data_IF_131462603583
#
_entry.id   IF_131462603583
#
_cell.length_a   1.000
_cell.length_b   1.000
_cell.length_c   1.000
_cell.angle_alpha   90.00
_cell.angle_beta   90.00
_cell.angle_gamma   90.00
#
_symmetry.space_group_name_H-M   'P 1'
#
loop_
_entity.id
_entity.type
_entity.pdbx_description
1 polymer ?
#
# COMPACT_ATOMS: atom_id res chain seq x y z
N UNK A 1 18.63 -15.21 7.05
CA UNK A 1 17.46 -14.99 7.55
C UNK A 1 17.36 -13.20 7.33
N UNK A 2 16.63 -12.89 6.19
CA UNK A 2 16.50 -11.84 5.51
C UNK A 2 15.62 -10.61 6.06
N UNK A 3 16.18 -9.33 6.21
CA UNK A 3 15.71 -7.86 7.06
C UNK A 3 14.25 -7.96 6.78
N UNK A 4 13.99 -8.01 5.15
CA UNK A 4 12.18 -8.59 5.45
C UNK A 4 11.59 -9.14 5.55
N UNK A 5 11.79 -10.31 6.50
CA UNK A 5 10.84 -10.96 7.50
C UNK A 5 10.76 -10.45 8.69
N UNK A 6 11.83 -9.61 9.11
CA UNK A 6 11.55 -8.95 10.36
C UNK A 6 10.64 -7.46 10.03
N UNK A 7 10.73 -6.76 8.92
CA UNK A 7 9.17 -6.18 8.48
C UNK A 7 8.23 -6.68 8.29
N UNK A 8 7.66 -7.92 8.03
CA UNK A 8 6.70 -8.28 8.11
C UNK A 8 6.22 -8.84 8.98
N UNK A 9 7.30 -9.47 10.46
CA UNK A 9 6.70 -10.16 11.57
C UNK A 9 6.23 -8.49 12.79
N UNK A 10 6.81 -7.64 12.39
CA UNK A 10 6.44 -6.24 13.69
C UNK A 10 5.41 -5.28 12.56
N UNK A 11 4.51 -6.14 11.38
CA UNK A 11 3.66 -5.54 10.26
C UNK A 11 2.42 -6.98 11.03
N UNK A 12 2.94 -8.07 11.03
CA UNK A 12 1.61 -9.04 12.34
C UNK A 12 1.31 -9.45 13.44
N UNK A 13 2.22 -8.19 13.99
CA UNK A 13 1.56 -8.37 15.43
C UNK A 13 1.15 -7.00 16.09
N UNK A 14 0.50 -6.37 15.22
CA UNK A 14 -0.05 -4.82 15.64
C UNK A 14 -1.48 -4.59 16.03
N UNK A 15 -1.89 -5.83 17.26
CA UNK A 15 -3.14 -5.75 17.77
C UNK A 15 -3.32 -5.26 19.23
N UNK A 16 -2.13 -5.18 19.70
CA UNK A 16 -1.84 -5.38 21.44
C UNK A 16 -0.91 -4.58 22.12
N UNK A 17 -1.16 -3.08 22.51
CA UNK A 17 -0.26 -2.01 22.89
C UNK A 17 0.88 -2.82 23.08
N UNK A 18 1.86 -2.06 22.72
CA UNK A 18 3.35 -1.53 23.24
C UNK A 18 3.83 -1.47 21.87
N UNK A 19 4.96 0.21 21.80
CA UNK A 19 5.36 0.60 21.01
C UNK A 19 5.75 2.28 20.51
N UNK A 20 4.59 2.93 21.31
CA UNK A 20 5.31 4.39 21.60
C UNK A 20 6.30 4.41 21.89
N UNK A 21 7.91 4.43 21.09
CA UNK A 21 8.92 5.06 21.16
C UNK A 21 10.19 3.70 20.79
N UNK A 22 11.06 4.64 20.49
CA UNK A 22 12.33 4.26 19.49
C UNK A 22 12.00 3.83 18.31
N UNK A 23 11.48 4.72 17.39
CA UNK A 23 12.44 5.14 15.93
C UNK A 23 13.66 5.76 16.43
N UNK A 24 14.36 4.84 16.69
CA UNK A 24 15.90 5.72 16.88
C UNK A 24 16.32 6.26 15.91
N UNK A 25 16.69 7.74 16.15
CA UNK A 25 16.82 8.48 15.37
C UNK A 25 17.97 8.17 13.95
N UNK A 26 18.93 6.76 14.79
CA UNK A 26 19.23 6.39 13.67
C UNK A 26 18.75 5.57 12.06
N UNK A 27 18.06 4.95 12.64
CA UNK A 27 16.95 4.30 11.93
C UNK A 27 16.38 5.25 10.49
N UNK A 28 15.48 6.68 11.19
CA UNK A 28 15.59 7.53 9.91
C UNK A 28 16.16 7.79 9.65
N UNK A 29 17.65 8.13 9.99
CA UNK A 29 18.90 8.43 9.07
C UNK A 29 18.72 7.21 8.27
N UNK A 30 19.62 5.93 8.56
CA UNK A 30 19.27 4.61 7.61
C UNK A 30 18.60 4.75 6.14
N UNK A 31 17.61 4.82 6.73
CA UNK A 31 16.43 4.78 6.02
C UNK A 31 16.55 5.85 4.68
N UNK A 32 16.42 7.25 4.98
CA UNK A 32 17.15 8.22 4.49
C UNK A 32 18.40 8.25 3.39
N UNK A 33 19.36 7.55 3.96
CA UNK A 33 20.75 6.71 3.44
C UNK A 33 20.11 5.58 2.16
N UNK A 34 19.20 4.85 2.39
CA UNK A 34 19.04 3.67 1.45
C UNK A 34 18.65 4.45 0.87
N UNK A 35 17.01 5.42 1.28
CA UNK A 35 16.45 5.97 -0.34
C UNK A 35 17.42 6.70 -1.05
N UNK A 36 18.92 7.45 -0.69
CA UNK A 36 19.72 8.31 -1.52
C UNK A 36 20.48 6.90 -2.26
N UNK A 37 21.04 6.12 -2.03
CA UNK A 37 22.06 5.03 -2.50
C UNK A 37 20.64 4.27 -3.88
N UNK A 38 19.66 3.94 -3.16
CA UNK A 38 18.36 3.36 -4.32
C UNK A 38 18.47 4.48 -5.38
N UNK A 39 18.01 5.55 -5.28
CA UNK A 39 18.39 6.87 -6.10
C UNK A 39 18.86 6.84 -6.95
N UNK A 40 20.47 7.02 -6.29
CA UNK A 40 21.75 6.24 -7.24
C UNK A 40 21.89 5.27 -8.01
N UNK A 41 20.86 4.13 -7.84
CA UNK A 41 21.12 2.60 -8.33
C UNK A 41 20.02 2.98 -9.57
N UNK A 42 18.95 3.41 -9.03
CA UNK A 42 17.86 4.05 -10.18
C UNK A 42 18.50 4.95 -11.44
N UNK A 43 19.02 5.60 -10.82
CA UNK A 43 19.96 6.96 -12.28
C UNK A 43 20.72 6.00 -12.46
N UNK A 44 21.72 4.98 -12.29
CA UNK A 44 22.36 4.40 -13.25
C UNK A 44 21.64 3.35 -14.17
N UNK A 45 20.73 2.94 -13.29
CA UNK A 45 19.53 1.75 -14.19
C UNK A 45 18.79 2.48 -15.45
N UNK A 46 18.50 3.41 -15.54
CA UNK A 46 17.78 4.61 -16.30
C UNK A 46 19.30 4.88 -17.72
N UNK A 47 20.03 5.27 -17.32
CA UNK A 47 21.73 5.00 -18.09
C UNK A 47 21.75 3.98 -18.45
N UNK A 48 21.49 2.91 -18.11
CA UNK A 48 21.79 1.78 -18.87
C UNK A 48 20.73 1.02 -19.97
N UNK A 49 19.42 1.40 -19.29
CA UNK A 49 17.85 1.02 -20.27
C UNK A 49 18.16 2.36 -21.35
N UNK A 50 18.85 3.50 -21.37
CA UNK A 50 19.30 4.12 -22.29
C UNK A 50 19.76 3.90 -23.38
N UNK A 51 21.04 3.28 -22.90
CA UNK A 51 22.08 2.24 -23.89
C UNK A 51 21.59 1.53 -24.38
N UNK A 52 20.35 0.62 -23.74
CA UNK A 52 19.97 -0.68 -24.59
C UNK A 52 19.16 -0.26 -25.15
N UNK A 53 18.61 0.74 -24.73
CA UNK A 53 17.49 1.20 -26.14
C UNK A 53 18.20 1.87 -27.61
N UNK A 54 19.08 2.57 -27.06
CA UNK A 54 19.95 2.88 -28.49
C UNK A 54 20.60 1.85 -29.07
N UNK A 55 21.17 0.80 -28.67
CA UNK A 55 21.77 -0.39 -29.67
C UNK A 55 20.04 -0.91 -29.99
N UNK A 56 19.29 -1.37 -29.31
CA UNK A 56 17.74 -1.50 -30.07
C UNK A 56 17.42 -0.40 -31.43
N UNK A 57 17.77 0.74 -31.30
CA UNK A 57 17.22 1.70 -32.67
C UNK A 57 18.73 1.23 -33.42
N UNK A 58 19.91 1.00 -33.31
CA UNK A 58 20.90 0.97 -34.07
C UNK A 58 20.64 -0.53 -35.14
N UNK A 59 20.07 -1.87 -34.03
CA UNK A 59 19.73 -2.49 -34.76
C UNK A 59 18.57 -2.62 -35.40
N UNK A 60 17.63 -2.57 -35.20
CA UNK A 60 16.59 -1.84 -36.20
C UNK A 60 16.67 -1.02 -37.33
N UNK A 61 17.60 -0.17 -36.94
CA UNK A 61 18.20 0.63 -38.82
C UNK A 61 18.50 -0.06 -39.40
N UNK A 62 19.62 -1.54 -38.60
CA UNK A 62 20.57 -1.84 -39.71
C UNK A 62 19.71 -2.96 -40.42
N UNK A 63 18.15 -4.06 -39.57
CA UNK A 63 17.32 -4.64 -40.19
C UNK A 63 16.62 -3.90 -41.76
N UNK A 64 16.58 -2.86 -41.35
CA UNK A 64 15.36 -1.94 -42.46
C UNK A 64 16.62 -1.67 -43.85
N UNK A 65 17.74 -1.23 -43.47
CA UNK A 65 18.72 -1.38 -44.34
C UNK A 65 19.31 -2.90 -45.12
N UNK A 66 19.17 -3.83 -44.62
CA UNK A 66 19.63 -4.76 -45.19
C UNK A 66 17.99 -5.39 -45.86
N UNK A 67 17.06 -5.06 -45.24
CA UNK A 67 15.83 -5.63 -45.83
C UNK A 67 15.78 -4.60 -47.22
N UNK A 68 16.16 -3.55 -47.60
CA UNK A 68 15.91 -2.72 -48.67
C UNK A 68 16.82 -2.60 -49.36
N UNK A 69 18.18 -3.51 -49.09
CA UNK A 69 19.27 -4.01 -50.01
C UNK A 69 19.02 -5.10 -50.44
N UNK A 70 18.35 -6.53 -49.51
CA UNK A 70 18.08 -7.58 -50.26
C UNK A 70 16.85 -7.24 -51.36
N UNK A 71 15.66 -6.16 -51.17
CA UNK A 71 14.65 -5.87 -51.95
C UNK A 71 15.34 -5.28 -53.28
N UNK A 72 16.35 -4.50 -53.61
CA UNK A 72 17.35 -4.58 -54.27
C UNK A 72 17.79 -4.60 -55.11
N UNK A 73 18.81 -6.37 -54.45
CA UNK A 73 19.43 -7.50 -55.24
C UNK A 73 17.84 -8.19 -56.20
N UNK A 74 16.90 -8.17 -55.13
CA UNK A 74 15.92 -9.20 -55.84
C UNK A 74 15.24 -8.49 -57.68
N UNK A 75 15.27 -7.51 -57.09
CA UNK A 75 15.34 -6.75 -58.09
C UNK A 75 15.99 -7.04 -59.27
N UNK A 76 17.49 -6.65 -58.77
CA UNK A 76 18.78 -6.88 -59.89
C UNK A 76 18.68 -8.87 -60.39
N UNK A 77 17.97 -9.44 -59.36
CA UNK A 77 18.23 -10.87 -59.70
C UNK A 77 16.70 -11.16 -60.81
N UNK A 78 15.81 -10.54 -60.79
CA UNK A 78 14.44 -10.16 -61.21
C UNK A 78 15.11 -9.80 -63.11
N UNK A 79 15.67 -8.82 -63.23
CA UNK A 79 16.10 -8.65 -64.78
C UNK A 79 16.71 -9.58 -65.10
N UNK A 80 17.91 -9.84 -64.39
CA UNK A 80 18.82 -10.79 -65.07
C UNK A 80 17.88 -12.08 -65.11
N UNK A 81 17.20 -12.51 -65.04
CA UNK A 81 16.28 -13.78 -65.52
C UNK A 81 15.53 -13.29 -66.91
N UNK A 82 14.86 -12.15 -66.35
CA UNK A 82 14.05 -11.62 -67.53
C UNK A 82 15.25 -11.41 -69.21
N UNK A 83 16.54 -11.64 -69.19
CA UNK A 83 17.46 -11.37 -69.97
C UNK A 83 17.91 -12.64 -70.11
N UNK A 84 17.42 -14.04 -69.71
CA UNK A 84 17.60 -15.26 -69.81
C UNK A 84 19.18 -15.18 -69.45
N UNK A 85 19.86 -14.65 -68.03
CA UNK A 85 20.91 -14.64 -68.17
C UNK A 85 20.95 -15.27 -66.54
N UNK A 86 20.88 -16.23 -66.75
CA UNK A 86 20.81 -17.28 -65.30
C UNK A 86 22.30 -17.28 -64.81
N UNK A 87 23.48 -17.05 -64.77
CA UNK A 87 24.46 -17.24 -64.39
C UNK A 87 24.41 -15.82 -63.64
N UNK A 88 24.62 -14.53 -63.92
CA UNK A 88 24.34 -13.52 -63.05
C UNK A 88 22.65 -13.34 -62.21
N UNK A 89 22.49 -14.35 -62.56
CA UNK A 89 20.91 -14.25 -61.80
C UNK A 89 21.06 -15.42 -60.13
N UNK A 90 22.31 -16.35 -60.47
CA UNK A 90 22.58 -17.09 -59.47
C UNK A 90 23.76 -16.35 -58.86
N UNK A 91 24.58 -15.56 -59.29
CA UNK A 91 25.16 -14.81 -58.56
C UNK A 91 24.76 -14.19 -57.64
N UNK A 92 23.40 -12.95 -57.92
CA UNK A 92 23.20 -12.38 -57.38
C UNK A 92 21.66 -13.08 -56.17
N UNK A 93 21.32 -14.06 -56.47
CA UNK A 93 20.68 -15.02 -55.28
C UNK A 93 21.78 -15.11 -54.72
N UNK A 94 22.92 -15.80 -54.57
CA UNK A 94 23.76 -15.67 -53.63
C UNK A 94 24.51 -14.92 -52.87
N UNK A 95 24.52 -13.84 -53.20
CA UNK A 95 24.36 -12.34 -52.67
C UNK A 95 23.05 -12.07 -51.82
N UNK A 96 21.86 -12.07 -51.61
CA UNK A 96 20.50 -12.39 -51.33
C UNK A 96 20.75 -13.52 -50.63
N UNK A 97 21.17 -14.71 -50.39
CA UNK A 97 21.20 -15.64 -49.36
C UNK A 97 22.39 -14.81 -48.10
N UNK A 98 23.38 -14.22 -48.15
CA UNK A 98 23.86 -13.90 -47.50
C UNK A 98 23.35 -12.63 -46.59
N UNK A 99 22.65 -11.69 -47.53
CA UNK A 99 21.95 -10.55 -46.64
C UNK A 99 20.84 -11.41 -46.01
N UNK A 100 20.40 -12.68 -46.43
CA UNK A 100 19.39 -13.10 -45.77
C UNK A 100 19.91 -13.81 -44.19
N UNK A 101 20.75 -14.02 -44.10
CA UNK A 101 21.82 -14.62 -42.63
C UNK A 101 21.82 -13.74 -42.39
N UNK A 102 22.79 -12.10 -42.93
CA UNK A 102 22.63 -11.12 -41.80
C UNK A 102 22.19 -10.48 -41.75
N UNK A 103 20.67 -10.66 -41.85
CA UNK A 103 19.28 -10.03 -41.68
C UNK A 103 18.71 -10.97 -40.23
N UNK A 104 18.67 -12.44 -40.72
CA UNK A 104 18.24 -13.16 -39.31
C UNK A 104 18.76 -12.73 -38.49
N UNK A 105 20.14 -12.81 -38.31
CA UNK A 105 21.20 -12.16 -37.11
C UNK A 105 21.06 -11.08 -36.62
N UNK A 106 20.89 -10.19 -37.44
CA UNK A 106 20.41 -8.25 -37.07
C UNK A 106 18.93 -8.52 -36.27
N UNK A 107 18.15 -9.36 -36.55
CA UNK A 107 16.31 -9.48 -36.24
C UNK A 107 16.35 -10.23 -34.64
N UNK A 108 17.48 -11.22 -34.78
CA UNK A 108 17.91 -11.65 -33.37
C UNK A 108 18.10 -10.74 -32.27
N UNK A 109 18.88 -9.96 -32.76
CA UNK A 109 19.54 -8.96 -31.85
C UNK A 109 18.98 -7.66 -31.73
N UNK A 110 17.98 -7.61 -32.36
CA UNK A 110 16.68 -6.56 -32.34
C UNK A 110 15.74 -6.78 -31.14
N UNK A 111 15.26 -8.01 -31.33
CA UNK A 111 14.38 -9.04 -30.21
C UNK A 111 14.56 -8.98 -28.83
N UNK A 112 16.25 -9.46 -28.83
CA UNK A 112 16.66 -9.63 -27.81
C UNK A 112 16.69 -8.22 -27.02
N UNK A 113 17.84 -6.84 -28.01
CA UNK A 113 17.52 -5.57 -27.08
C UNK A 113 15.83 -5.02 -26.63
N UNK A 114 15.32 -5.40 -27.47
CA UNK A 114 13.82 -5.18 -27.17
C UNK A 114 12.99 -5.61 -26.04
N UNK A 115 13.11 -7.12 -25.96
CA UNK A 115 12.63 -7.65 -24.76
C UNK A 115 13.50 -7.61 -23.57
N UNK A 116 15.13 -6.62 -23.73
CA UNK A 116 15.99 -6.50 -22.20
C UNK A 116 15.32 -4.85 -22.19
N UNK A 117 14.94 -3.40 -23.18
CA UNK A 117 14.75 -2.43 -23.11
C UNK A 117 13.21 -2.66 -22.59
N UNK A 118 12.33 -3.72 -22.65
CA UNK A 118 10.49 -3.65 -22.23
C UNK A 118 10.97 -4.15 -20.56
N UNK A 119 11.79 -4.72 -20.61
CA UNK A 119 11.92 -4.90 -19.07
C UNK A 119 12.28 -4.40 -17.93
N UNK A 120 13.62 -3.88 -18.48
CA UNK A 120 14.45 -2.62 -17.89
C UNK A 120 13.75 -1.21 -17.77
N UNK A 121 12.60 -0.93 -18.47
CA UNK A 121 11.77 0.22 -18.43
C UNK A 121 10.72 -0.24 -17.51
N UNK A 122 10.22 -1.56 -17.62
CA UNK A 122 9.02 -2.03 -16.57
C UNK A 122 9.90 -2.29 -14.93
N UNK A 123 11.14 -2.06 -15.23
CA UNK A 123 11.60 -2.50 -13.22
C UNK A 123 12.18 -0.82 -13.21
N UNK A 124 12.95 0.13 -13.66
CA UNK A 124 12.58 1.59 -13.65
C UNK A 124 11.67 2.37 -13.09
N UNK A 125 10.26 1.58 -13.71
CA UNK A 125 9.10 2.55 -13.68
C UNK A 125 8.81 1.87 -11.76
N UNK A 126 8.90 0.51 -11.82
CA UNK A 126 8.08 0.09 -10.70
C UNK A 126 9.18 0.94 -9.37
N UNK A 127 10.44 0.43 -9.73
CA UNK A 127 11.48 0.90 -8.68
C UNK A 127 11.41 2.81 -8.08
N UNK A 128 10.93 3.29 -9.54
CA UNK A 128 10.46 4.86 -9.23
C UNK A 128 9.25 5.48 -8.24
N UNK A 129 8.06 4.42 -8.48
CA UNK A 129 7.21 4.68 -7.59
C UNK A 129 7.16 4.17 -6.51
N UNK A 130 8.10 3.08 -6.64
CA UNK A 130 8.52 2.51 -4.59
C UNK A 130 9.33 3.65 -3.93
N UNK A 131 10.08 4.56 -4.87
CA UNK A 131 10.65 5.46 -3.90
C UNK A 131 10.41 6.38 -4.18
N UNK A 132 9.40 7.01 -4.94
CA UNK A 132 8.34 8.28 -4.42
C UNK A 132 7.43 7.74 -3.23
N UNK A 133 7.39 6.85 -3.19
CA UNK A 133 6.13 6.17 -1.60
C UNK A 133 7.05 6.39 -0.39
N UNK A 134 8.28 5.29 -0.47
CA UNK A 134 9.13 5.79 0.39
C UNK A 134 10.00 7.02 0.90
N UNK A 135 10.01 8.23 0.19
CA UNK A 135 10.41 9.21 -0.07
C UNK A 135 9.26 9.95 0.81
N UNK A 136 8.01 9.92 0.42
CA UNK A 136 7.07 10.47 1.62
C UNK A 136 6.54 9.95 2.48
N UNK A 137 6.97 8.49 2.62
CA UNK A 137 6.84 8.35 4.22
C UNK A 137 7.92 9.02 4.57
N UNK A 138 9.17 8.78 4.19
CA UNK A 138 10.30 9.26 5.02
C UNK A 138 9.92 10.97 5.52
N UNK A 139 9.03 11.50 4.71
CA UNK A 139 8.51 13.26 5.18
C UNK A 139 7.67 13.03 6.18
N UNK A 140 6.95 12.20 6.24
CA UNK A 140 5.63 11.72 7.21
C UNK A 140 6.16 11.41 8.47
N UNK A 141 7.64 10.29 8.57
CA UNK A 141 7.96 9.95 9.97
C UNK A 141 8.98 11.46 9.76
N UNK A 142 9.54 12.43 9.35
CA UNK A 142 10.36 13.52 10.07
C UNK A 142 9.50 14.62 10.39
N UNK A 143 8.12 14.59 9.46
CA UNK A 143 7.35 15.10 10.54
C UNK A 143 6.68 15.32 11.32
N UNK A 144 6.71 14.09 12.05
CA UNK A 144 6.29 13.40 13.22
C UNK A 144 6.88 13.54 14.51
N UNK A 145 8.34 13.63 13.88
CA UNK A 145 9.84 13.18 14.96
C UNK A 145 9.55 14.71 15.41
N UNK A 146 9.09 15.71 14.28
CA UNK A 146 9.42 17.10 14.78
C UNK A 146 8.68 17.80 15.23
N UNK A 147 7.10 17.31 15.26
CA UNK A 147 5.96 17.67 16.18
C UNK A 147 6.43 17.13 17.55
N UNK A 148 6.69 16.19 17.70
CA UNK A 148 6.63 15.43 19.07
C UNK A 148 7.73 16.14 19.81
N UNK A 149 8.65 16.63 19.13
CA UNK A 149 10.57 17.13 19.70
C UNK A 149 9.98 18.80 19.87
N UNK A 150 8.95 19.38 18.84
CA UNK A 150 8.28 20.93 19.18
C UNK A 150 7.62 20.47 20.55
N UNK A 151 6.44 19.36 20.93
CA UNK A 151 5.39 19.45 21.63
C UNK A 151 6.37 18.87 23.43
N UNK A 152 7.79 18.53 22.87
CA UNK A 152 7.96 18.24 24.07
C UNK A 152 9.05 19.81 24.45
N UNK A 153 9.21 20.08 23.47
CA UNK A 153 10.10 20.63 23.86
C UNK A 153 8.84 22.30 24.26
N UNK A 154 8.00 22.07 23.98
CA UNK A 154 6.88 23.26 24.96
C UNK A 154 6.53 22.85 26.28
N UNK A 155 6.38 21.47 26.60
CA UNK A 155 6.38 20.72 27.78
C UNK A 155 7.36 21.07 29.08
N UNK A 156 8.64 20.63 28.20
CA UNK A 156 9.72 21.16 28.97
C UNK A 156 9.76 22.41 29.70
N UNK A 157 9.59 23.88 28.76
CA UNK A 157 9.63 25.15 28.90
C UNK A 157 8.36 25.56 29.38
N UNK A 158 7.35 24.82 29.36
CA UNK A 158 5.99 24.92 30.63
C UNK A 158 6.32 24.45 31.89
N UNK A 159 6.92 22.94 31.84
CA UNK A 159 7.29 23.12 33.39
C UNK A 159 8.48 23.76 33.90
N UNK A 160 9.28 24.60 33.33
CA UNK A 160 9.94 25.41 33.89
C UNK A 160 9.36 26.91 33.82
N UNK A 161 8.48 27.43 33.51
CA UNK A 161 7.83 28.45 34.01
C UNK A 161 6.87 28.36 34.79
N UNK A 162 6.12 27.43 35.27
CA UNK A 162 4.59 27.35 35.47
C UNK A 162 4.67 26.48 36.49
N UNK A 163 5.79 26.92 37.98
CA UNK A 163 5.64 26.79 39.72
C UNK A 163 4.56 27.20 39.96
N UNK A 164 3.84 28.75 39.51
CA UNK A 164 3.11 29.31 40.15
C UNK A 164 1.86 29.36 39.71
N UNK A 165 1.49 29.51 38.67
CA UNK A 165 0.41 29.24 37.70
C UNK A 165 -0.90 28.20 38.05
N UNK A 166 0.17 26.90 37.29
CA UNK A 166 -0.88 25.96 37.19
C UNK A 166 -1.47 25.45 38.93
N UNK A 167 -0.89 25.91 39.81
CA UNK A 167 -1.74 25.30 40.97
C UNK A 167 -3.17 26.22 41.19
N UNK A 168 -2.95 27.17 40.69
CA UNK A 168 -5.00 27.71 40.67
C UNK A 168 -5.85 27.07 39.57
N UNK A 169 -5.52 26.93 38.45
CA UNK A 169 -6.26 26.42 37.74
C UNK A 169 -6.39 24.69 37.59
N UNK A 170 -5.40 23.33 38.20
CA UNK A 170 -5.66 22.70 38.07
C UNK A 170 -6.74 22.05 39.32
N UNK A 171 -6.29 22.99 40.19
CA UNK A 171 -7.43 22.84 41.49
C UNK A 171 -8.56 23.44 41.20
N UNK A 172 -8.71 24.14 40.29
CA UNK A 172 -10.44 24.64 39.64
C UNK A 172 -11.08 23.71 38.63
N UNK A 173 -10.36 23.03 37.70
CA UNK A 173 -10.58 21.84 37.13
C UNK A 173 -10.79 20.38 38.03
N UNK A 174 -10.21 20.33 38.95
CA UNK A 174 -10.39 19.21 40.01
C UNK A 174 -11.73 19.11 40.61
N UNK A 175 -11.69 20.37 41.02
CA UNK A 175 -13.28 20.87 42.18
C UNK A 175 -14.35 20.33 40.93
N UNK A 176 -13.70 21.16 39.71
CA UNK A 176 -15.24 20.66 38.75
C UNK A 176 -16.10 19.36 38.40
N UNK A 177 -14.31 18.44 37.75
CA UNK A 177 -14.23 16.92 37.75
C UNK A 177 -14.79 16.01 38.74
N UNK A 178 -15.12 16.51 39.83
CA UNK A 178 -14.86 15.91 41.54
C UNK A 178 -16.38 15.92 41.48
N UNK A 179 -17.32 17.44 41.12
CA UNK A 179 -18.64 17.70 41.19
C UNK A 179 -19.40 17.19 39.99
N UNK A 180 -18.74 17.06 39.03
CA UNK A 180 -19.24 15.79 37.46
C UNK A 180 -19.32 14.55 38.12
N UNK A 181 -18.31 14.15 38.54
CA UNK A 181 -18.19 12.47 38.86
C UNK A 181 -19.19 12.41 39.97
N UNK A 182 -19.75 13.51 40.68
CA UNK A 182 -20.78 13.05 41.63
C UNK A 182 -22.10 12.87 41.31
N UNK A 183 -22.46 13.98 40.34
CA UNK A 183 -23.76 14.10 39.05
C UNK A 183 -23.98 12.70 38.69
N UNK A 184 -22.81 12.30 37.65
CA UNK A 184 -23.12 11.07 36.94
C UNK A 184 -22.72 9.81 37.76
N UNK A 185 -22.45 10.06 39.01
CA UNK A 185 -22.81 8.58 39.98
C UNK A 185 -23.97 8.70 40.47
N UNK A 186 -24.72 9.62 40.62
CA UNK A 186 -26.30 10.07 41.17
C UNK A 186 -26.89 9.34 39.93
N UNK A 187 -26.49 9.83 38.73
CA UNK A 187 -27.37 8.97 37.57
C UNK A 187 -27.36 8.06 37.09
N UNK A 188 -26.29 7.47 37.41
CA UNK A 188 -25.50 5.78 37.39
C UNK A 188 -26.25 5.09 38.45
N UNK A 189 -26.42 5.65 39.62
CA UNK A 189 -27.41 5.08 40.76
C UNK A 189 -29.00 5.10 40.42
N UNK A 190 -29.12 5.89 39.84
CA UNK A 190 -30.99 6.15 39.92
C UNK A 190 -31.16 4.99 38.36
N UNK A 191 -30.26 5.10 37.30
CA UNK A 191 -30.15 4.08 36.58
C UNK A 191 -30.08 2.70 36.70
N UNK A 192 -29.21 2.10 37.88
CA UNK A 192 -29.30 0.97 38.83
C UNK A 192 -30.61 0.79 39.31
N UNK A 193 -31.22 1.55 39.71
CA UNK A 193 -31.75 1.49 40.61
C UNK A 193 -33.51 0.81 39.66
N UNK A 194 -33.28 1.42 38.68
CA UNK A 194 -34.76 1.52 37.38
C UNK A 194 -34.11 -0.28 37.20
N UNK A 195 -32.42 -0.47 36.48
CA UNK A 195 -32.48 -1.80 36.57
C UNK A 195 -32.59 -2.90 37.62
N UNK A 196 -32.73 -2.98 38.40
CA UNK A 196 -32.72 -3.74 39.54
C UNK A 196 -34.45 -4.16 40.01
N UNK A 197 -35.63 -3.04 39.33
CA UNK A 197 -37.19 -3.64 39.62
C UNK A 197 -37.63 -5.02 38.52
N UNK A 198 -37.86 -5.80 39.62
CA UNK A 198 -37.95 -7.11 39.22
C UNK A 198 -39.40 -7.23 37.83
N UNK A 199 -38.70 -7.07 36.96
CA UNK A 199 -39.79 -7.28 35.48
C UNK A 199 -39.35 -8.00 34.22
N UNK A 200 -38.18 -8.17 35.18
CA UNK A 200 -37.53 -8.96 33.51
C UNK A 200 -37.71 -10.64 33.11
N UNK A 201 -37.51 -11.29 34.63
CA UNK A 201 -37.84 -12.96 34.83
C UNK A 201 -39.60 -13.12 34.21
N UNK A 202 -40.50 -12.00 34.34
CA UNK A 202 -42.22 -12.59 34.40
C UNK A 202 -42.11 -12.37 32.93
N UNK A 203 -41.68 -11.31 31.86
CA UNK A 203 -42.26 -11.23 30.91
C UNK A 203 -40.98 -12.11 30.20
N UNK A 204 -40.15 -12.81 30.16
CA UNK A 204 -39.34 -13.71 29.68
C UNK A 204 -40.12 -14.93 29.61
N UNK A 205 -40.78 -15.06 30.79
CA UNK A 205 -41.52 -16.73 31.36
C UNK A 205 -43.09 -16.50 30.29
N UNK A 206 -43.71 -15.62 29.94
CA UNK A 206 -45.13 -15.48 29.32
C UNK A 206 -45.00 -15.51 28.16
N UNK A 207 -43.88 -14.98 26.91
CA UNK A 207 -43.82 -15.13 26.03
C UNK A 207 -42.90 -16.87 25.36
N UNK A 208 -42.28 -17.58 25.97
CA UNK A 208 -42.27 -19.09 26.19
C UNK A 208 -42.91 -19.68 26.57
N UNK A 209 -44.47 -19.48 27.16
CA UNK A 209 -45.35 -20.27 26.44
C UNK A 209 -45.76 -21.23 28.56
N UNK A 210 -44.50 -21.26 29.07
CA UNK A 210 -44.74 -22.15 30.23
C UNK A 210 -44.75 -21.52 31.83
N UNK A 211 -45.94 -21.94 31.64
CA UNK A 211 -46.59 -21.97 32.81
C UNK A 211 -48.46 -21.65 32.91
N UNK A 212 -48.44 -22.67 33.41
CA UNK A 212 -49.73 -23.46 33.94
C UNK A 212 -51.07 -22.62 34.97
N UNK A 213 -51.95 -22.71 33.96
CA UNK A 213 -53.14 -23.17 34.30
C UNK A 213 -54.12 -22.47 35.32
N UNK A 214 -55.38 -21.56 34.84
CA UNK A 214 -56.68 -22.13 35.65
C UNK A 214 -56.95 -21.40 36.80
N UNK A 215 -57.53 -20.31 36.91
CA UNK A 215 -59.33 -19.99 38.03
C UNK A 215 -60.40 -19.48 36.58
N UNK A 216 -60.61 -19.90 35.50
CA UNK A 216 -62.33 -20.59 35.85
C UNK A 216 -63.33 -19.52 36.02
N UNK A 217 -64.05 -19.26 34.56
CA UNK A 217 -65.62 -18.37 34.74
C UNK A 217 -66.62 -18.80 36.04
N UNK A 218 -66.03 -20.58 36.31
CA UNK A 218 -66.84 -20.56 37.39
C UNK A 218 -66.36 -19.81 38.49
N UNK A 219 -65.50 -19.17 38.82
CA UNK A 219 -65.19 -18.30 40.04
C UNK A 219 -65.83 -16.98 40.27
N UNK A 220 -65.92 -16.84 38.99
CA UNK A 220 -67.53 -14.93 38.47
C UNK A 220 -68.33 -15.60 38.74
N UNK A 221 -69.28 -17.21 38.26
CA UNK A 221 -70.16 -17.29 38.47
C UNK A 221 -70.75 -17.62 39.85
N UNK A 222 -69.73 -17.95 40.87
CA UNK A 222 -70.14 -18.65 42.07
C UNK A 222 -70.32 -17.12 42.92
N UNK A 223 -69.56 -16.12 42.26
CA UNK A 223 -69.65 -14.40 42.97
C UNK A 223 -70.87 -13.90 42.63
N UNK A 224 -71.37 -13.80 41.51
CA UNK A 224 -72.36 -13.63 41.13
C UNK A 224 -73.97 -14.11 41.58
N UNK A 225 -73.63 -15.79 41.94
CA UNK A 225 -75.12 -16.03 42.53
C UNK A 225 -75.16 -16.15 44.25
N UNK A 226 -73.88 -15.70 44.78
CA UNK A 226 -73.89 -14.79 45.80
C UNK A 226 -74.09 -13.20 46.10
N UNK A 227 -74.07 -12.47 44.86
CA UNK A 227 -74.69 -11.39 45.38
C UNK A 227 -76.61 -10.95 44.38
N UNK A 228 -77.29 -12.25 44.96
CA UNK A 228 -78.63 -11.57 44.79
C UNK A 228 -78.63 -9.75 44.80
#
# INVERSE_FOLDING_TARGET
MGILNKILTAFRGGATEVGQGIVDANSTRIFEQEIRDAEKHLTKAKRELTDVMAKEMQASREVDRLKRSIAEHEGFATQALEQENEALALEVAEKISQLDQELAEQLSANDNFSAHAARLKELVRKTERQLTDYQRQLTMVKTTESVQKATASITDSFAGSNSKLLNAKDSLERIKARQQQFDDRLVASEQLADENSDKSLHAKLAEAGIGEQKSNANAVLDRLKARK
#
